data_IF_759112981031
#
_entry.id   IF_759112981031
#
_cell.length_a   1.000
_cell.length_b   1.000
_cell.length_c   1.000
_cell.angle_alpha   90.00
_cell.angle_beta   90.00
_cell.angle_gamma   90.00
#
_symmetry.space_group_name_H-M   'P 1'
#
loop_
_entity.id
_entity.type
_entity.pdbx_description
1 polymer ?
#
# COMPACT_ATOMS: atom_id res chain seq x y z
N UNK A 1 -15.40 4.25 13.29
CA UNK A 1 -14.81 5.00 12.24
C UNK A 1 -13.15 4.42 12.35
N UNK A 2 -12.55 4.55 10.88
CA UNK A 2 -10.98 4.24 11.33
C UNK A 2 -10.21 5.82 12.24
N UNK A 3 -9.66 5.63 13.12
CA UNK A 3 -9.01 6.44 13.40
C UNK A 3 -8.28 7.61 12.37
N UNK A 4 -8.01 9.07 12.66
CA UNK A 4 -7.23 9.44 11.34
C UNK A 4 -5.99 9.52 11.35
N UNK A 5 -5.44 8.64 12.41
CA UNK A 5 -3.49 8.29 12.29
C UNK A 5 -3.80 6.97 11.59
N UNK A 6 -5.03 5.94 11.77
CA UNK A 6 -4.92 5.19 10.53
C UNK A 6 -4.80 5.14 9.27
N UNK A 7 -5.35 6.51 8.91
CA UNK A 7 -5.35 6.44 7.68
C UNK A 7 -4.43 7.66 7.26
N UNK A 8 -3.84 8.27 8.09
CA UNK A 8 -2.56 8.81 7.32
C UNK A 8 -1.30 7.78 7.12
N UNK A 9 -1.34 6.77 7.67
CA UNK A 9 0.01 5.48 7.78
C UNK A 9 -1.13 4.93 6.72
N UNK A 10 -1.96 4.67 5.92
CA UNK A 10 -2.16 3.75 4.83
C UNK A 10 -1.78 4.81 3.75
N UNK A 11 -1.67 5.98 3.58
CA UNK A 11 -1.56 6.93 2.82
C UNK A 11 -0.12 6.86 2.65
N UNK A 12 0.31 7.06 3.79
CA UNK A 12 2.11 7.04 3.96
C UNK A 12 2.56 5.99 2.57
N UNK A 13 2.32 4.64 3.61
CA UNK A 13 2.86 3.38 2.88
C UNK A 13 2.34 3.30 1.29
N UNK A 14 0.82 3.76 0.70
CA UNK A 14 0.83 3.54 -0.27
C UNK A 14 1.57 4.59 -1.32
N UNK A 15 2.03 6.17 -0.93
CA UNK A 15 3.07 6.85 -1.41
C UNK A 15 4.41 6.30 -1.82
N UNK A 16 4.47 5.57 -0.53
CA UNK A 16 6.36 4.64 -0.04
C UNK A 16 6.33 3.92 -1.12
N UNK A 17 5.19 3.16 -1.55
CA UNK A 17 5.27 2.08 -2.77
C UNK A 17 5.57 2.74 -3.92
N UNK A 18 4.39 3.74 -4.08
CA UNK A 18 4.48 4.38 -5.38
C UNK A 18 5.70 5.00 -5.82
N UNK A 19 6.77 5.33 -4.48
CA UNK A 19 8.29 5.70 -4.81
C UNK A 19 9.27 4.86 -5.57
N UNK A 20 8.90 3.82 -4.73
CA UNK A 20 9.96 2.61 -5.02
C UNK A 20 9.65 1.85 -5.88
N UNK A 21 8.18 1.45 -6.72
CA UNK A 21 7.71 1.12 -7.67
C UNK A 21 8.33 1.84 -9.63
N UNK A 22 8.89 2.85 -8.98
CA UNK A 22 9.41 3.62 -10.11
C UNK A 22 10.45 2.78 -11.15
N UNK A 23 10.84 2.35 -10.36
CA UNK A 23 12.15 1.73 -10.58
C UNK A 23 12.07 -0.33 -11.37
N UNK A 24 10.68 -0.22 -10.91
CA UNK A 24 10.07 -1.33 -10.90
C UNK A 24 10.40 -2.21 -12.48
N UNK A 25 11.02 -3.74 -12.73
CA UNK A 25 11.66 -3.84 -13.67
C UNK A 25 10.47 -4.54 -14.75
N UNK A 26 9.24 -4.31 -14.77
CA UNK A 26 8.08 -4.54 -15.25
C UNK A 26 7.76 -2.68 -16.15
N UNK A 27 8.11 -2.24 -15.49
CA UNK A 27 7.60 -0.66 -15.65
C UNK A 27 6.69 -0.05 -14.48
N UNK A 28 6.68 0.95 -14.08
CA UNK A 28 5.65 2.15 -13.08
C UNK A 28 4.84 1.99 -13.71
N UNK A 29 4.02 1.86 -14.62
CA UNK A 29 2.97 1.80 -14.76
C UNK A 29 2.07 0.47 -14.79
N UNK A 30 2.53 -0.74 -14.35
CA UNK A 30 2.39 -2.07 -14.25
C UNK A 30 2.68 -1.91 -12.98
N UNK A 31 3.33 -1.03 -12.19
CA UNK A 31 3.72 -1.22 -10.78
C UNK A 31 2.24 -0.69 -9.99
N UNK A 32 2.06 0.55 -10.44
CA UNK A 32 1.04 1.68 -10.33
C UNK A 32 -0.59 0.92 -10.27
N UNK A 33 -0.77 0.30 -11.24
CA UNK A 33 -1.76 0.25 -11.61
C UNK A 33 -2.36 -1.47 -10.45
N UNK A 34 -1.18 -1.73 -10.52
CA UNK A 34 -1.46 -3.29 -9.57
C UNK A 34 -1.12 -2.79 -7.96
N UNK A 35 -0.58 -1.64 -7.66
CA UNK A 35 -0.75 -1.43 -6.54
C UNK A 35 -1.93 -0.48 -5.95
N UNK A 36 -2.74 0.48 -7.28
CA UNK A 36 -4.12 0.87 -6.58
C UNK A 36 -5.08 -0.10 -6.81
N UNK A 37 -5.49 -0.89 -7.78
CA UNK A 37 -6.36 -2.78 -7.56
C UNK A 37 -5.85 -2.73 -6.16
N UNK A 38 -4.85 -3.38 -5.82
CA UNK A 38 -4.93 -3.75 -4.30
C UNK A 38 -5.19 -2.82 -2.99
N UNK A 39 -5.19 -1.38 -3.10
CA UNK A 39 -5.64 -0.64 -1.87
C UNK A 39 -6.80 -0.15 -2.65
N UNK A 40 -7.48 -0.18 -3.23
CA UNK A 40 -9.03 0.52 -4.37
C UNK A 40 -10.01 -1.15 -3.32
N UNK A 41 -9.49 -2.29 -4.08
CA UNK A 41 -10.44 -3.56 -3.31
C UNK A 41 -10.39 -3.32 -1.72
N UNK A 42 -9.69 -2.81 -1.23
CA UNK A 42 -10.25 -2.46 0.50
C UNK A 42 -10.48 -1.25 0.61
N UNK A 43 -10.84 -0.37 0.06
CA UNK A 43 -11.50 0.88 0.27
C UNK A 43 -12.54 0.96 1.45
N UNK A 44 -13.74 -0.51 1.37
CA UNK A 44 -14.17 0.02 2.27
C UNK A 44 -14.24 -0.55 3.55
N UNK A 45 -12.89 -1.03 4.08
CA UNK A 45 -12.62 -1.28 4.95
C UNK A 45 -12.75 -0.37 6.29
N UNK A 46 -13.33 -0.62 7.49
CA UNK A 46 -13.99 0.41 8.42
C UNK A 46 -13.26 -0.33 9.64
N UNK A 47 -13.23 -1.79 10.22
CA UNK A 47 -12.48 -2.05 11.06
C UNK A 47 -11.66 -1.76 11.33
N UNK A 48 -10.72 -1.25 12.42
CA UNK A 48 -9.47 -0.77 12.85
C UNK A 48 -8.36 -2.12 12.45
N UNK A 49 -8.39 -3.13 12.88
CA UNK A 49 -7.68 -4.34 12.93
C UNK A 49 -7.51 -4.93 11.86
N UNK A 50 -8.28 -4.85 10.35
CA UNK A 50 -8.45 -5.19 9.48
C UNK A 50 -7.74 -4.11 8.29
N UNK A 51 -7.52 -2.51 9.07
CA UNK A 51 -6.56 -1.78 8.31
C UNK A 51 -5.33 -2.16 8.93
N UNK A 52 -5.13 -2.12 9.98
CA UNK A 52 -3.89 -2.57 10.72
C UNK A 52 -2.87 -3.77 10.07
N UNK A 53 -4.05 -4.74 9.89
CA UNK A 53 -3.32 -5.91 8.91
C UNK A 53 -2.84 -5.78 7.44
N UNK A 54 -3.95 -4.49 7.06
CA UNK A 54 -3.89 -4.40 5.37
C UNK A 54 -2.29 -3.28 5.65
N UNK A 55 -2.01 -2.73 6.61
CA UNK A 55 -0.80 -1.93 7.04
C UNK A 55 0.08 -2.33 6.57
N UNK A 56 0.16 -3.75 7.76
CA UNK A 56 1.17 -4.55 7.90
C UNK A 56 1.86 -5.68 6.79
N UNK A 57 0.46 -5.73 6.32
CA UNK A 57 1.27 -6.36 4.72
C UNK A 57 1.31 -5.14 3.74
N UNK A 58 1.24 -4.00 3.39
CA UNK A 58 1.65 -3.30 2.48
C UNK A 58 3.33 -3.10 3.21
N UNK A 59 3.69 -2.90 4.26
CA UNK A 59 4.85 -2.81 4.90
C UNK A 59 6.19 -4.09 4.68
N UNK A 60 5.44 -5.01 4.32
CA UNK A 60 6.12 -6.44 4.13
C UNK A 60 6.16 -6.34 2.36
N UNK A 61 5.62 -5.89 1.94
CA UNK A 61 5.66 -5.94 0.33
C UNK A 61 6.57 -4.94 -0.12
N UNK A 62 6.45 -3.98 1.00
CA UNK A 62 7.88 -2.68 0.70
C UNK A 62 8.55 -3.36 0.86
N UNK A 63 9.14 -3.71 1.72
CA UNK A 63 10.33 -5.04 2.14
C UNK A 63 11.06 -5.57 1.09
N UNK A 64 9.83 -6.21 0.37
CA UNK A 64 10.25 -7.23 -1.10
C UNK A 64 10.67 -6.06 -2.11
N UNK A 65 9.76 -5.08 -2.19
CA UNK A 65 10.20 -4.16 -3.52
C UNK A 65 11.23 -3.31 -3.26
N UNK A 66 11.62 -3.57 -2.03
CA UNK A 66 13.03 -2.76 -1.39
C UNK A 66 14.57 -3.84 -1.90
N UNK A 67 14.01 -5.09 -2.16
CA UNK A 67 15.08 -6.05 -2.03
C UNK A 67 15.44 -6.36 -3.15
N UNK A 68 14.28 -5.98 -4.42
CA UNK A 68 14.56 -6.77 -5.77
C UNK A 68 15.65 -5.47 -6.40
#
# INVERSE_FOLDING_TARGET
MPTQELRRQVIQVYKELLYLGREYPLGYDYFRTRLHGAFAAKKNLTDPKEIEEGIRRAEFVKKEVEAL
#
